data_IF_166959639416
#
_entry.id   IF_166959639416
#
_cell.length_a   1.000
_cell.length_b   1.000
_cell.length_c   1.000
_cell.angle_alpha   90.00
_cell.angle_beta   90.00
_cell.angle_gamma   90.00
#
_symmetry.space_group_name_H-M   'P 1'
#
loop_
_entity.id
_entity.type
_entity.pdbx_description
1 polymer ?
#
# COMPACT_ATOMS: atom_id res chain seq x y z
N UNK A 1 27.30 12.98 16.32
CA UNK A 1 25.75 12.57 16.66
C UNK A 1 25.61 10.64 16.11
N UNK A 2 24.99 10.30 16.32
CA UNK A 2 25.02 8.93 16.21
C UNK A 2 23.82 9.09 14.72
N UNK A 3 23.61 8.83 13.50
CA UNK A 3 22.49 8.98 12.61
C UNK A 3 21.24 7.98 12.56
N UNK A 4 21.86 7.08 12.15
CA UNK A 4 21.97 5.71 12.48
C UNK A 4 20.80 5.33 13.92
N UNK A 5 21.50 5.32 15.42
CA UNK A 5 20.75 5.72 16.32
C UNK A 5 19.41 6.42 16.30
N UNK A 6 19.70 7.20 15.50
CA UNK A 6 18.17 8.30 15.59
C UNK A 6 17.48 7.96 15.06
N UNK A 7 17.45 7.47 13.70
CA UNK A 7 16.63 6.68 12.76
C UNK A 7 15.98 6.10 13.36
N UNK A 8 16.63 4.97 13.71
CA UNK A 8 15.72 3.70 14.85
C UNK A 8 15.21 4.14 16.15
N UNK A 9 15.46 4.91 16.66
CA UNK A 9 15.02 5.28 17.65
C UNK A 9 13.58 6.21 16.81
N UNK A 10 13.77 6.70 15.99
CA UNK A 10 12.27 7.09 15.60
C UNK A 10 11.48 6.06 14.68
N UNK A 11 11.87 5.36 14.10
CA UNK A 11 11.17 4.57 13.61
C UNK A 11 10.40 3.27 14.77
N UNK A 12 11.19 3.24 15.58
CA UNK A 12 10.43 2.02 17.18
C UNK A 12 9.38 3.35 17.82
N UNK A 13 9.61 4.91 17.50
CA UNK A 13 8.37 5.52 18.61
C UNK A 13 7.83 5.29 17.59
N UNK A 14 7.56 5.59 16.00
CA UNK A 14 6.42 5.17 14.96
C UNK A 14 6.08 4.64 15.04
N UNK A 15 6.59 2.84 14.92
CA UNK A 15 5.82 1.43 14.79
C UNK A 15 4.43 1.15 16.61
N UNK A 16 5.49 2.23 17.27
CA UNK A 16 4.59 1.90 18.43
C UNK A 16 3.47 3.14 18.72
N UNK A 17 3.02 3.59 17.79
CA UNK A 17 2.03 4.60 17.93
C UNK A 17 2.38 6.09 19.21
N UNK A 18 4.03 6.28 19.03
CA UNK A 18 4.47 6.76 20.35
C UNK A 18 5.59 8.19 19.17
N UNK A 19 5.16 8.52 18.42
CA UNK A 19 5.82 9.34 17.48
C UNK A 19 5.16 10.70 17.73
N UNK A 20 3.61 10.58 17.50
CA UNK A 20 2.59 11.32 17.65
C UNK A 20 1.78 11.36 18.36
N UNK A 21 1.22 11.79 19.14
CA UNK A 21 -0.07 12.36 20.35
C UNK A 21 -0.90 11.62 19.11
N UNK A 22 -1.53 10.67 20.00
CA UNK A 22 -2.89 10.05 18.97
C UNK A 22 -4.14 10.79 19.03
N UNK A 23 -5.17 11.29 18.73
CA UNK A 23 -6.65 12.21 18.99
C UNK A 23 -7.07 10.68 19.18
N UNK A 24 -8.23 11.17 20.50
CA UNK A 24 -8.98 10.13 20.90
C UNK A 24 -10.24 10.28 20.51
N UNK A 25 -10.37 11.01 19.99
CA UNK A 25 -11.69 11.46 18.96
C UNK A 25 -11.71 10.83 17.31
N UNK A 26 -10.34 10.56 16.84
CA UNK A 26 -9.96 9.52 15.64
C UNK A 26 -10.71 7.96 15.89
N UNK A 27 -11.60 8.07 14.58
CA UNK A 27 -12.45 6.44 14.28
C UNK A 27 -11.38 5.59 14.81
N UNK A 28 -11.72 4.70 15.30
CA UNK A 28 -10.46 3.55 15.26
C UNK A 28 -11.14 3.32 14.19
N UNK A 29 -9.43 2.48 13.61
CA UNK A 29 -8.78 1.46 12.19
C UNK A 29 -10.24 0.01 11.93
N UNK A 30 -10.27 -0.72 13.32
CA UNK A 30 -11.70 -1.78 12.93
C UNK A 30 -12.88 -0.87 12.33
N UNK A 31 -13.24 0.16 12.95
CA UNK A 31 -14.52 0.97 12.23
C UNK A 31 -14.46 1.26 11.07
N UNK A 32 -13.02 1.97 10.46
CA UNK A 32 -12.87 2.28 9.35
C UNK A 32 -12.95 0.45 8.32
N UNK A 33 -12.13 -0.53 8.72
CA UNK A 33 -12.21 -1.60 8.20
C UNK A 33 -13.54 -2.53 7.78
N UNK A 34 -14.19 -2.04 8.81
CA UNK A 34 -15.97 -2.64 8.73
C UNK A 34 -16.06 -1.53 7.42
N UNK A 35 -16.36 -0.21 7.59
CA UNK A 35 -17.09 0.61 6.74
C UNK A 35 -16.47 0.03 5.14
N UNK A 36 -14.99 0.24 4.79
CA UNK A 36 -14.00 -0.51 3.94
C UNK A 36 -14.78 -2.18 2.80
N UNK A 37 -14.77 -2.81 4.03
CA UNK A 37 -15.34 -4.15 4.12
C UNK A 37 -16.98 -4.03 3.18
N UNK A 38 -17.54 -3.30 3.47
CA UNK A 38 -19.07 -3.40 3.88
C UNK A 38 -19.06 -2.52 2.10
N UNK A 39 -17.81 -1.58 2.04
CA UNK A 39 -18.33 -0.55 0.72
C UNK A 39 -17.66 -1.46 -0.45
N UNK A 40 -16.75 -2.56 -0.46
CA UNK A 40 -16.37 -3.38 -0.95
C UNK A 40 -17.44 -4.70 -1.44
N UNK A 41 -18.12 -4.86 -0.65
CA UNK A 41 -18.94 -6.01 -1.06
C UNK A 41 -19.98 -5.67 -1.50
N UNK A 42 -20.71 -4.26 -1.28
CA UNK A 42 -21.68 -3.61 -2.21
C UNK A 42 -20.95 -3.28 -3.92
N UNK A 43 -19.80 -2.75 -4.09
CA UNK A 43 -19.28 -2.67 -5.37
C UNK A 43 -19.05 -4.44 -5.93
N UNK A 44 -18.69 -4.96 -5.51
CA UNK A 44 -18.61 -6.99 -6.05
C UNK A 44 -20.29 -6.99 -6.16
N UNK A 45 -20.82 -6.81 -5.32
CA UNK A 45 -22.79 -7.10 -5.78
C UNK A 45 -23.46 -6.21 -7.06
N UNK A 46 -22.79 -5.07 -7.15
CA UNK A 46 -22.94 -3.93 -8.20
C UNK A 46 -22.27 -4.37 -9.37
N UNK A 47 -21.44 -5.10 -9.78
CA UNK A 47 -20.46 -5.37 -10.54
C UNK A 47 -19.52 -4.47 -10.80
N UNK A 48 -19.16 -3.98 -10.10
CA UNK A 48 -17.75 -3.11 -10.47
C UNK A 48 -16.38 -3.26 -10.16
N UNK A 49 -16.45 -4.24 -9.44
CA UNK A 49 -14.95 -4.67 -8.91
C UNK A 49 -15.55 -6.32 -9.08
N UNK A 50 -13.95 -7.00 -9.31
CA UNK A 50 -13.89 -8.40 -9.23
C UNK A 50 -14.20 -9.06 -7.65
N UNK A 51 -15.01 -10.37 -7.34
CA UNK A 51 -14.56 -11.12 -6.22
C UNK A 51 -13.23 -11.67 -6.27
N UNK A 52 -12.50 -11.20 -5.23
CA UNK A 52 -11.02 -11.40 -4.96
C UNK A 52 -10.64 -13.10 -5.12
N UNK A 53 -10.29 -13.55 -5.52
CA UNK A 53 -9.61 -15.19 -5.50
C UNK A 53 -9.20 -15.66 -4.20
N UNK A 54 -9.90 -16.42 -3.43
CA UNK A 54 -9.57 -16.99 -2.27
C UNK A 54 -7.90 -17.81 -2.38
N UNK A 55 -7.18 -16.67 -2.14
CA UNK A 55 -6.19 -17.51 -2.38
C UNK A 55 -5.65 -18.87 -1.47
N UNK A 56 -5.40 -19.95 -1.86
CA UNK A 56 -5.18 -21.03 -1.01
C UNK A 56 -3.82 -20.95 -0.44
N UNK A 57 -3.41 -20.08 -0.48
CA UNK A 57 -2.23 -19.24 0.86
C UNK A 57 -2.74 -19.18 2.07
N UNK A 58 -2.55 -20.52 2.99
CA UNK A 58 -2.84 -20.10 4.18
C UNK A 58 -2.16 -19.12 4.72
N UNK A 59 -2.85 -17.88 4.85
CA UNK A 59 -1.88 -16.61 5.39
C UNK A 59 -1.56 -16.85 6.52
N UNK A 60 -0.29 -17.27 7.01
CA UNK A 60 0.32 -17.67 8.23
C UNK A 60 0.20 -16.46 8.65
N UNK A 61 -0.55 -16.05 9.52
CA UNK A 61 -0.79 -14.89 10.70
C UNK A 61 0.42 -14.48 10.84
N UNK A 62 0.91 -13.22 10.06
CA UNK A 62 1.94 -12.46 10.39
C UNK A 62 2.41 -12.36 11.60
N UNK A 63 3.69 -12.75 12.41
CA UNK A 63 4.24 -12.51 13.54
C UNK A 63 4.66 -11.48 13.78
N UNK A 64 3.73 -10.51 14.41
CA UNK A 64 3.89 -9.46 14.85
C UNK A 64 5.06 -9.18 15.64
N UNK A 65 6.43 -8.56 16.07
CA UNK A 65 6.95 -8.64 17.25
C UNK A 65 6.36 -7.64 17.73
N UNK A 66 5.68 -6.72 17.82
CA UNK A 66 5.02 -5.89 19.28
C UNK A 66 3.29 -5.56 19.15
N UNK A 67 3.05 -5.34 20.47
CA UNK A 67 1.36 -5.08 20.65
C UNK A 67 1.04 -3.69 19.91
N UNK A 68 -0.21 -3.53 19.14
CA UNK A 68 -0.73 -2.57 18.57
C UNK A 68 -0.92 -1.46 19.64
N UNK A 69 -0.97 0.19 19.14
CA UNK A 69 -1.42 0.77 20.00
C UNK A 69 -3.02 0.76 20.17
N UNK A 70 -3.53 1.20 21.10
CA UNK A 70 -4.91 1.28 20.97
C UNK A 70 -5.70 1.87 19.78
N UNK A 71 -6.72 1.67 19.16
CA UNK A 71 -7.33 2.10 17.66
C UNK A 71 -7.14 1.72 16.72
N UNK A 72 -5.34 0.75 17.03
CA UNK A 72 -4.52 0.31 14.89
C UNK A 72 -5.37 -0.45 15.01
N UNK A 73 -5.37 -1.58 13.72
CA UNK A 73 -5.87 -2.12 13.57
C UNK A 73 -4.39 -2.94 12.37
N UNK A 74 -4.44 -4.54 12.51
CA UNK A 74 -3.70 -4.95 11.76
C UNK A 74 -4.56 -5.27 9.95
N UNK A 75 -4.40 -4.67 8.62
CA UNK A 75 -5.13 -5.18 7.57
C UNK A 75 -3.87 -5.59 6.53
N UNK A 76 -4.30 -6.21 5.41
CA UNK A 76 -3.80 -6.45 4.28
C UNK A 76 -3.61 -5.29 3.56
N UNK A 77 -2.51 -5.77 2.31
CA UNK A 77 -2.98 -4.58 1.15
C UNK A 77 -4.35 -5.11 0.46
N UNK A 78 -4.50 -6.45 0.30
CA UNK A 78 -6.06 -6.82 -0.34
C UNK A 78 -7.08 -6.48 0.15
N UNK A 79 -6.96 -6.22 1.58
CA UNK A 79 -8.55 -6.07 2.52
C UNK A 79 -8.32 -4.62 2.00
N UNK A 80 -7.75 -3.87 2.47
CA UNK A 80 -7.75 -2.00 2.08
C UNK A 80 -7.73 -1.64 0.55
N UNK A 81 -7.36 -2.50 -1.04
CA UNK A 81 -7.17 -2.16 -2.37
C UNK A 81 -8.51 -2.59 -3.27
N UNK A 82 -8.68 -1.46 -3.72
CA UNK A 82 -10.24 -2.40 -5.06
C UNK A 82 -9.64 -3.03 -5.98
N UNK A 83 -8.10 -3.18 -6.28
CA UNK A 83 -7.60 -3.99 -7.61
C UNK A 83 -5.81 -4.07 -6.50
N UNK A 84 -5.37 -4.85 -7.46
CA UNK A 84 -4.17 -4.97 -6.77
C UNK A 84 -3.54 -6.19 -8.66
N UNK A 85 -3.03 -5.06 -9.24
CA UNK A 85 -2.49 -4.99 -10.81
C UNK A 85 -1.31 -4.87 -10.46
N UNK A 86 -0.84 -5.82 -11.49
CA UNK A 86 0.79 -5.75 -12.05
C UNK A 86 1.14 -5.01 -13.05
N UNK A 87 1.97 -4.21 -12.93
CA UNK A 87 2.74 -3.37 -13.79
C UNK A 87 2.95 -4.23 -15.78
N UNK A 88 2.68 -3.10 -16.17
CA UNK A 88 2.62 -3.91 -17.85
C UNK A 88 4.47 -4.79 -17.98
N UNK A 89 4.71 -5.93 -18.51
CA UNK A 89 5.83 -6.26 -18.90
C UNK A 89 6.25 -6.22 -20.70
N UNK A 90 5.37 -5.63 -21.31
CA UNK A 90 5.42 -5.13 -22.58
C UNK A 90 7.08 -4.33 -22.51
N UNK A 91 7.51 -4.05 -24.08
CA UNK A 91 9.05 -3.56 -24.32
C UNK A 91 8.31 -1.94 -24.57
N UNK A 92 8.83 -1.27 -23.63
CA UNK A 92 8.81 0.10 -23.33
C UNK A 92 9.60 0.90 -24.64
N UNK A 93 9.18 2.05 -25.04
CA UNK A 93 10.14 2.78 -25.98
C UNK A 93 10.86 3.58 -25.96
N UNK A 94 11.39 4.46 -26.35
CA UNK A 94 11.93 6.12 -25.92
C UNK A 94 10.66 6.68 -26.19
N UNK A 95 9.89 6.75 -26.93
CA UNK A 95 8.86 7.58 -27.30
C UNK A 95 7.76 6.79 -27.50
N UNK A 96 5.82 7.38 -27.02
CA UNK A 96 4.94 6.66 -26.82
C UNK A 96 4.07 7.69 -26.09
N UNK A 97 2.31 7.73 -25.55
CA UNK A 97 1.36 8.48 -25.11
C UNK A 97 1.70 8.07 -23.40
N UNK A 98 1.34 6.90 -22.74
CA UNK A 98 2.00 6.55 -21.72
C UNK A 98 3.06 6.07 -21.31
N UNK A 99 3.39 7.19 -20.00
CA UNK A 99 4.90 6.95 -19.44
C UNK A 99 4.66 6.13 -18.48
N UNK A 100 6.06 5.09 -18.61
CA UNK A 100 5.82 3.41 -17.72
C UNK A 100 7.13 4.07 -16.57
N UNK A 101 6.48 3.53 -15.13
CA UNK A 101 7.38 3.87 -14.39
C UNK A 101 8.21 2.34 -13.77
N UNK A 102 9.31 3.00 -14.12
CA UNK A 102 10.39 1.54 -13.82
C UNK A 102 10.81 1.57 -12.16
N UNK A 103 11.55 0.26 -11.71
CA UNK A 103 12.07 0.83 -10.18
C UNK A 103 13.32 1.84 -10.24
N UNK A 104 13.83 1.62 -11.35
CA UNK A 104 14.88 2.35 -11.43
C UNK A 104 14.68 4.17 -11.29
N UNK A 105 13.50 4.28 -11.80
CA UNK A 105 13.29 6.09 -11.69
C UNK A 105 12.81 6.50 -10.01
N UNK A 106 12.71 5.42 -9.39
CA UNK A 106 13.08 5.48 -7.63
C UNK A 106 13.71 5.76 -7.20
N UNK A 107 14.55 6.67 -6.70
CA UNK A 107 15.76 6.70 -6.24
C UNK A 107 15.80 6.26 -4.65
N UNK A 108 16.44 6.26 -3.76
CA UNK A 108 16.64 5.48 -2.69
C UNK A 108 15.93 6.00 -1.20
N UNK A 109 16.01 7.80 -1.29
CA UNK A 109 14.85 8.71 -0.90
C UNK A 109 13.06 8.42 -1.47
N UNK A 110 13.07 8.22 -1.88
CA UNK A 110 11.43 7.44 -2.76
C UNK A 110 11.08 8.78 -3.36
N UNK A 111 12.26 9.72 -4.21
CA UNK A 111 11.39 10.58 -4.99
C UNK A 111 11.96 9.92 -6.59
N UNK A 112 10.76 10.01 -7.03
CA UNK A 112 10.49 9.93 -9.13
C UNK A 112 11.28 10.46 -9.34
N UNK A 113 12.59 10.20 -10.44
CA UNK A 113 12.73 10.99 -11.63
C UNK A 113 12.10 10.89 -12.48
N UNK A 114 11.59 11.46 -13.27
CA UNK A 114 10.75 11.93 -14.18
C UNK A 114 11.69 12.40 -15.51
N UNK A 115 12.81 12.45 -15.85
CA UNK A 115 13.84 12.64 -16.59
C UNK A 115 13.81 11.51 -17.43
N UNK A 116 13.81 10.19 -17.01
CA UNK A 116 14.41 8.93 -17.47
C UNK A 116 13.22 7.90 -17.55
N UNK A 117 11.94 8.45 -18.05
CA UNK A 117 11.30 7.54 -17.90
C UNK A 117 10.79 6.84 -19.54
N UNK A 118 10.48 5.66 -19.86
CA UNK A 118 9.73 5.03 -21.40
C UNK A 118 8.66 4.45 -21.49
N UNK A 119 8.01 4.75 -22.52
CA UNK A 119 6.69 5.37 -22.92
C UNK A 119 6.05 3.30 -23.26
N UNK A 120 4.74 3.68 -23.41
CA UNK A 120 4.24 2.70 -24.41
C UNK A 120 2.66 3.50 -24.68
N UNK A 121 2.63 2.46 -25.73
CA UNK A 121 1.50 3.21 -26.90
C UNK A 121 0.22 2.61 -26.49
N UNK A 122 0.32 1.07 -25.83
CA UNK A 122 -0.58 0.26 -25.28
C UNK A 122 -1.76 0.83 -24.63
N UNK A 123 -2.81 1.03 -24.61
CA UNK A 123 -4.07 1.35 -23.97
C UNK A 123 -4.71 0.26 -23.30
N UNK A 124 -4.28 -1.35 -23.67
CA UNK A 124 -5.05 -2.17 -22.99
C UNK A 124 -4.24 -2.86 -21.89
N UNK A 125 -3.58 -2.17 -20.98
CA UNK A 125 -3.10 -3.20 -19.39
C UNK A 125 -4.31 -2.12 -18.24
#
# INVERSE_FOLDING_TARGET
MNTKALRQKILDLAIHGKLVPQDPNDEPASVLLEHIRAKKERLIKEGKIKKPKKSKAACDKPHYPFELPKGWEWATVGEISWDLVYGTSKKSSSNGEIPVLRMGNINRCGKIDWNNLVYTSDKDD
#
